data_IF_793449965255
#
_entry.id   IF_793449965255
#
_cell.length_a   1.000
_cell.length_b   1.000
_cell.length_c   1.000
_cell.angle_alpha   90.00
_cell.angle_beta   90.00
_cell.angle_gamma   90.00
#
_symmetry.space_group_name_H-M   'P 1'
#
loop_
_entity.id
_entity.type
_entity.pdbx_description
1 polymer ?
#
# COMPACT_ATOMS: atom_id res chain seq x y z
N UNK A 1 36.16 42.88 4.92
CA UNK A 1 36.72 41.27 4.87
C UNK A 1 35.74 40.97 5.81
N UNK A 2 36.26 40.84 7.28
CA UNK A 2 35.10 40.51 8.15
C UNK A 2 33.76 39.96 7.98
N UNK A 3 33.46 41.89 7.70
CA UNK A 3 31.53 41.77 7.71
C UNK A 3 30.81 41.04 6.72
N UNK A 4 32.12 40.75 5.23
CA UNK A 4 31.00 40.44 4.35
C UNK A 4 31.12 38.82 4.54
N UNK A 5 31.88 38.20 4.94
CA UNK A 5 31.57 36.90 5.57
C UNK A 5 30.75 36.19 6.48
N UNK A 6 30.59 37.35 7.36
CA UNK A 6 29.24 36.80 7.84
C UNK A 6 27.98 37.21 7.49
N UNK A 7 27.63 38.13 6.47
CA UNK A 7 26.73 38.12 5.59
C UNK A 7 26.78 37.15 5.01
N UNK A 8 27.81 36.45 4.18
CA UNK A 8 27.54 34.98 3.09
C UNK A 8 27.41 34.06 4.23
N UNK A 9 27.97 33.65 5.89
CA UNK A 9 27.58 32.91 6.30
C UNK A 9 25.81 32.70 6.94
N UNK A 10 25.95 34.10 7.07
CA UNK A 10 23.79 34.55 7.50
C UNK A 10 23.22 33.90 6.20
N UNK A 11 23.26 34.32 5.15
CA UNK A 11 22.63 33.82 3.86
C UNK A 11 22.47 32.34 3.63
N UNK A 12 23.69 31.59 3.51
CA UNK A 12 24.12 30.10 3.09
C UNK A 12 22.76 29.81 4.34
N UNK A 13 23.37 30.00 5.44
CA UNK A 13 22.50 29.19 6.58
C UNK A 13 21.15 29.31 6.20
N UNK A 14 20.50 30.31 5.68
CA UNK A 14 19.02 30.86 5.80
C UNK A 14 18.50 29.84 4.29
N UNK A 15 19.41 30.27 3.43
CA UNK A 15 18.84 29.26 1.97
C UNK A 15 19.08 27.66 2.68
N UNK A 16 19.69 27.05 3.34
CA UNK A 16 19.81 25.76 3.96
C UNK A 16 18.62 25.10 4.33
N UNK A 17 17.81 26.23 5.48
CA UNK A 17 17.33 26.25 6.28
C UNK A 17 15.95 26.02 5.33
N UNK A 18 15.77 26.65 4.44
CA UNK A 18 14.41 27.17 3.52
C UNK A 18 14.45 25.68 2.61
N UNK A 19 15.63 24.94 2.35
CA UNK A 19 16.41 24.04 1.07
C UNK A 19 15.36 22.97 2.18
N UNK A 20 15.79 22.98 3.41
CA UNK A 20 15.77 21.75 4.35
C UNK A 20 14.47 21.19 4.58
N UNK A 21 13.31 22.47 4.73
CA UNK A 21 11.93 22.45 5.03
C UNK A 21 11.47 22.22 3.67
N UNK A 22 11.66 22.23 2.78
CA UNK A 22 10.96 22.25 1.54
C UNK A 22 11.24 20.47 1.09
N UNK A 23 12.75 20.24 1.44
CA UNK A 23 12.88 18.65 1.02
C UNK A 23 11.83 18.03 2.00
N UNK A 24 11.89 18.20 3.34
CA UNK A 24 10.74 17.60 4.24
C UNK A 24 9.42 17.76 4.08
N UNK A 25 8.88 18.59 3.48
CA UNK A 25 7.56 18.72 2.61
C UNK A 25 7.37 17.89 1.45
N UNK A 26 8.33 17.65 0.73
CA UNK A 26 8.45 17.09 -0.45
C UNK A 26 8.59 15.45 0.23
N UNK A 27 9.40 15.08 1.04
CA UNK A 27 9.19 13.45 1.43
C UNK A 27 7.95 13.33 2.22
N UNK A 28 7.34 14.29 3.17
CA UNK A 28 6.14 14.15 3.65
C UNK A 28 5.17 13.70 2.66
N UNK A 29 4.91 14.26 1.79
CA UNK A 29 4.04 14.23 0.42
C UNK A 29 4.24 12.60 0.09
N UNK A 30 5.48 12.46 -0.60
CA UNK A 30 6.03 11.12 -1.35
C UNK A 30 5.99 10.32 -0.35
N UNK A 31 6.06 10.00 1.02
CA UNK A 31 5.69 9.16 1.88
C UNK A 31 4.31 8.41 2.07
N UNK A 32 3.66 9.35 2.25
CA UNK A 32 1.99 9.91 1.99
C UNK A 32 1.44 8.68 0.85
N UNK A 33 1.82 9.50 -0.17
CA UNK A 33 1.43 8.71 -1.38
C UNK A 33 1.79 7.30 -2.48
N UNK A 34 3.09 7.19 -1.43
CA UNK A 34 4.22 5.80 -1.93
C UNK A 34 3.62 4.74 -1.04
N UNK A 35 3.43 5.02 0.23
CA UNK A 35 3.58 4.20 1.36
C UNK A 35 2.67 4.06 2.41
N UNK A 36 1.64 5.51 2.56
CA UNK A 36 1.00 4.95 3.87
C UNK A 36 -0.19 5.00 2.75
N UNK A 37 -0.55 5.70 1.69
CA UNK A 37 -2.16 5.30 0.91
C UNK A 37 -2.24 3.41 0.66
N UNK A 38 -0.64 2.62 0.33
CA UNK A 38 -1.10 1.66 -0.46
C UNK A 38 -1.12 0.35 0.53
N UNK A 39 -0.42 0.97 1.91
CA UNK A 39 -0.75 -0.04 3.34
C UNK A 39 -2.36 0.07 4.11
N UNK A 40 -2.44 1.25 3.61
CA UNK A 40 -4.19 1.61 4.26
C UNK A 40 -4.89 0.82 3.39
N UNK A 41 -4.92 0.80 1.94
CA UNK A 41 -5.13 0.20 1.31
C UNK A 41 -5.34 -1.66 1.76
N UNK A 42 -4.04 -2.18 1.64
CA UNK A 42 -3.73 -3.41 2.10
C UNK A 42 -4.25 -3.57 3.69
N UNK A 43 -4.60 -3.01 4.69
CA UNK A 43 -5.37 -3.42 5.51
C UNK A 43 -6.55 -3.63 5.44
N UNK A 44 -7.16 -2.50 4.96
CA UNK A 44 -8.74 -2.46 4.11
C UNK A 44 -8.77 -4.19 3.54
N UNK A 45 -8.42 -4.59 2.76
CA UNK A 45 -8.37 -5.47 2.08
C UNK A 45 -8.33 -7.05 2.52
N UNK A 46 -7.23 -6.55 3.72
CA UNK A 46 -7.01 -7.99 4.25
C UNK A 46 -8.80 -8.01 5.78
N UNK A 47 -8.94 -6.87 5.97
CA UNK A 47 -10.36 -6.83 6.94
C UNK A 47 -11.21 -7.43 5.95
N UNK A 48 -11.72 -7.11 4.75
CA UNK A 48 -12.62 -7.60 3.96
C UNK A 48 -12.15 -8.79 3.72
N UNK A 49 -11.32 -8.98 3.64
CA UNK A 49 -11.53 -10.67 3.32
C UNK A 49 -11.72 -11.63 4.70
N UNK A 50 -11.05 -10.85 5.68
CA UNK A 50 -11.23 -11.68 6.70
C UNK A 50 -13.25 -11.63 7.41
N UNK A 51 -13.85 -10.27 6.67
CA UNK A 51 -15.25 -10.50 6.80
C UNK A 51 -16.00 -11.10 5.62
N UNK A 52 -15.55 -12.41 4.72
CA UNK A 52 -15.73 -12.90 3.77
C UNK A 52 -15.97 -12.22 2.77
N UNK A 53 -15.29 -10.67 2.53
CA UNK A 53 -15.51 -10.14 1.05
C UNK A 53 -14.81 -10.59 0.15
N UNK A 54 -14.84 -10.80 -0.86
CA UNK A 54 -13.74 -11.79 -1.60
C UNK A 54 -13.64 -11.38 -3.01
N UNK A 55 -14.26 -9.65 -3.00
CA UNK A 55 -14.38 -9.23 -4.21
C UNK A 55 -14.22 -7.63 -4.55
N UNK A 56 -12.87 -7.46 -3.67
CA UNK A 56 -11.94 -6.46 -3.55
C UNK A 56 -11.11 -5.99 -4.72
N UNK A 57 -11.19 -4.71 -5.36
CA UNK A 57 -10.77 -4.35 -6.18
C UNK A 57 -9.05 -3.82 -5.57
N UNK A 58 -7.77 -4.53 -6.26
CA UNK A 58 -6.68 -4.39 -5.80
C UNK A 58 -6.10 -4.01 -6.85
N UNK A 59 -5.65 -2.72 -6.95
CA UNK A 59 -5.20 -2.05 -7.57
C UNK A 59 -3.20 -2.07 -7.52
N UNK A 60 -2.76 -2.84 -8.44
CA UNK A 60 -1.34 -3.18 -7.85
C UNK A 60 -0.54 -1.60 -9.21
N UNK A 61 0.17 -0.46 -8.60
CA UNK A 61 1.14 0.41 -9.57
C UNK A 61 2.50 0.50 -8.79
N UNK A 62 2.51 -0.75 -7.56
CA UNK A 62 4.20 -0.71 -7.26
C UNK A 62 4.90 -2.28 -7.82
N UNK A 63 6.51 -1.95 -7.87
CA UNK A 63 6.95 -2.96 -8.78
C UNK A 63 8.07 -3.13 -6.69
N UNK A 64 8.06 -2.57 -5.84
CA UNK A 64 9.35 -2.86 -4.74
C UNK A 64 7.75 -4.14 -3.63
N UNK A 65 8.94 -4.00 -2.48
CA UNK A 65 7.90 -4.58 -1.31
C UNK A 65 6.02 -4.70 -1.09
N UNK A 66 5.52 -3.62 -1.27
CA UNK A 66 4.73 -2.77 -1.43
C UNK A 66 3.75 -3.94 -2.22
N UNK A 67 4.01 -3.41 -3.59
CA UNK A 67 3.60 -4.11 -4.48
C UNK A 67 3.17 -6.00 -4.96
N UNK A 68 5.07 -5.95 -3.77
CA UNK A 68 4.51 -8.02 -3.64
C UNK A 68 3.39 -8.06 -2.51
N UNK A 69 3.61 -6.95 -1.47
CA UNK A 69 2.49 -7.30 -0.18
C UNK A 69 0.85 -7.60 -1.18
N UNK A 70 0.73 -6.54 -2.08
CA UNK A 70 -0.59 -6.33 -2.50
C UNK A 70 -0.80 -7.54 -3.39
N UNK A 71 0.04 -7.94 -4.32
CA UNK A 71 0.35 -9.70 -5.03
C UNK A 71 -0.54 -10.85 -3.74
N UNK A 72 0.33 -10.50 -2.74
CA UNK A 72 -0.31 -11.80 -2.00
C UNK A 72 -1.87 -11.84 -1.74
N UNK A 73 -2.30 -10.76 -1.33
CA UNK A 73 -3.71 -10.22 -0.96
C UNK A 73 -4.16 -10.80 -2.04
N UNK A 74 -3.88 -9.98 -3.19
CA UNK A 74 -4.78 -10.63 -4.35
C UNK A 74 -4.46 -12.08 -4.80
N UNK A 75 -4.04 -12.86 -4.95
CA UNK A 75 -3.71 -14.29 -4.75
C UNK A 75 -4.59 -14.96 -3.50
N UNK A 76 -4.23 -14.37 -2.39
CA UNK A 76 -5.06 -15.32 -1.10
C UNK A 76 -6.60 -14.99 -1.07
N UNK A 77 -7.09 -13.50 -1.59
CA UNK A 77 -8.82 -13.94 -1.74
C UNK A 77 -9.06 -14.53 -3.01
N UNK A 78 -8.53 -14.58 -4.33
CA UNK A 78 -8.47 -15.67 -5.17
C UNK A 78 -8.55 -17.16 -4.48
N UNK A 79 -7.71 -17.53 -4.00
CA UNK A 79 -7.61 -18.69 -3.35
C UNK A 79 -8.63 -19.26 -2.39
N UNK A 80 -9.19 -18.10 -1.34
CA UNK A 80 -10.72 -18.83 -1.06
C UNK A 80 -11.82 -18.38 -1.82
N UNK A 81 -11.34 -17.71 -2.99
CA UNK A 81 -13.02 -17.73 -3.57
C UNK A 81 -12.89 -19.31 -4.61
N UNK A 82 -11.72 -19.66 -4.96
CA UNK A 82 -12.01 -20.87 -5.76
C UNK A 82 -12.31 -21.91 -4.88
N UNK A 83 -11.50 -22.20 -3.50
CA UNK A 83 -12.47 -22.77 -2.25
C UNK A 83 -13.36 -22.36 -1.78
N UNK A 84 -14.21 -21.56 -1.76
CA UNK A 84 -15.63 -21.70 -1.34
C UNK A 84 -16.50 -22.40 -2.70
N UNK A 85 -16.22 -22.17 -4.22
CA UNK A 85 -16.64 -22.27 -5.39
C UNK A 85 -16.65 -23.75 -5.23
N UNK A 86 -15.77 -24.64 -5.19
CA UNK A 86 -15.06 -26.17 -5.38
C UNK A 86 -16.25 -26.99 -4.03
N UNK A 87 -15.85 -26.35 -2.99
CA UNK A 87 -16.66 -26.48 -1.71
C UNK A 87 -18.31 -26.82 -2.00
N UNK A 88 -19.03 -25.83 -2.94
CA UNK A 88 -20.21 -25.69 -3.06
C UNK A 88 -21.00 -26.88 -4.13
N UNK A 89 -19.42 -26.77 -5.48
CA UNK A 89 -20.34 -28.03 -5.89
C UNK A 89 -19.84 -29.78 -5.65
N UNK A 90 -18.92 -29.62 -4.55
CA UNK A 90 -18.80 -30.92 -3.87
C UNK A 90 -20.23 -31.47 -3.13
N UNK A 91 -20.36 -30.54 -2.55
CA UNK A 91 -22.03 -30.45 -2.36
C UNK A 91 -23.02 -31.04 -2.85
N UNK A 92 -23.28 -30.66 -4.10
CA UNK A 92 -24.16 -30.57 -4.92
C UNK A 92 -23.73 -32.13 -5.69
N UNK A 93 -23.21 -32.47 -6.02
CA UNK A 93 -22.40 -33.83 -6.53
C UNK A 93 -22.43 -34.84 -4.82
N UNK A 94 -22.26 -34.84 -3.89
CA UNK A 94 -22.92 -35.22 -2.53
C UNK A 94 -24.46 -35.29 -2.51
N UNK A 95 -25.41 -34.25 -2.47
CA UNK A 95 -26.49 -34.45 -2.82
C UNK A 95 -27.28 -35.65 -3.64
N UNK A 96 -26.90 -35.25 -5.08
CA UNK A 96 -26.88 -36.12 -6.04
C UNK A 96 -26.36 -38.02 -5.89
N UNK A 97 -25.45 -37.91 -5.23
CA UNK A 97 -25.56 -39.43 -5.11
C UNK A 97 -25.73 -39.96 -3.69
N UNK A 98 -27.04 -38.61 -3.26
CA UNK A 98 -27.23 -39.66 -1.81
C UNK A 98 -28.78 -39.97 -2.31
N UNK A 99 -29.21 -39.05 -3.17
CA UNK A 99 -30.48 -39.45 -4.02
C UNK A 99 -30.69 -40.59 -4.76
#
# INVERSE_FOLDING_TARGET
MRQQKEDVIFKSIVITLCVSLIVIIIMALLIQRWLTRPITLASYVATEISNGNLDNHIVINSQDEIGNLLRALDRMQANKCIANEKLTQQMLEQKIQAE
#
